data_IF_980294988103
#
_entry.id   IF_980294988103
#
_cell.length_a   1.000
_cell.length_b   1.000
_cell.length_c   1.000
_cell.angle_alpha   90.00
_cell.angle_beta   90.00
_cell.angle_gamma   90.00
#
_symmetry.space_group_name_H-M   'P 1'
#
loop_
_entity.id
_entity.type
_entity.pdbx_description
1 polymer ?
#
# COMPACT_ATOMS: atom_id res chain seq x y z
N UNK A 1 -6.56 18.49 -19.93
CA UNK A 1 -7.60 17.51 -18.39
C UNK A 1 -7.37 16.18 -18.51
N UNK A 2 -6.88 15.78 -17.46
CA UNK A 2 -7.15 14.08 -17.21
C UNK A 2 -8.28 13.37 -17.97
N UNK A 3 -8.95 12.80 -19.09
CA UNK A 3 -9.64 11.87 -19.19
C UNK A 3 -10.02 11.23 -17.97
N UNK A 4 -11.45 11.30 -17.74
CA UNK A 4 -12.06 9.94 -16.72
C UNK A 4 -11.65 8.85 -16.61
N UNK A 5 -11.02 8.41 -17.82
CA UNK A 5 -11.09 7.20 -18.40
C UNK A 5 -9.32 7.04 -17.71
N UNK A 6 -8.37 7.57 -17.40
CA UNK A 6 -7.44 7.29 -17.28
C UNK A 6 -7.04 7.62 -15.34
N UNK A 7 -8.26 8.64 -15.16
CA UNK A 7 -8.34 8.25 -13.59
C UNK A 7 -8.68 6.90 -13.35
N UNK A 8 -9.63 6.30 -13.89
CA UNK A 8 -10.12 4.85 -13.79
C UNK A 8 -9.25 3.70 -13.73
N UNK A 9 -8.41 3.74 -14.88
CA UNK A 9 -7.24 2.80 -14.86
C UNK A 9 -6.33 2.84 -13.85
N UNK A 10 -5.96 4.16 -13.73
CA UNK A 10 -5.24 4.44 -12.25
C UNK A 10 -5.14 3.41 -11.12
N UNK A 11 -6.87 3.95 -10.85
CA UNK A 11 -7.30 3.51 -9.56
C UNK A 11 -7.50 2.28 -9.51
N UNK A 12 -7.31 1.21 -11.26
CA UNK A 12 -7.79 -0.06 -11.23
C UNK A 12 -6.22 -0.53 -11.26
N UNK A 13 -4.95 -0.26 -11.45
CA UNK A 13 -3.69 -0.79 -11.61
C UNK A 13 -3.10 -0.60 -10.34
N UNK A 14 -3.64 0.73 -9.31
CA UNK A 14 -3.06 0.76 -7.83
C UNK A 14 -3.83 -0.17 -7.26
N UNK A 15 -5.26 -0.36 -7.40
CA UNK A 15 -5.88 -1.69 -6.92
C UNK A 15 -4.82 -3.11 -6.97
N UNK A 16 -4.50 -3.10 -8.64
CA UNK A 16 -3.96 -4.12 -8.85
C UNK A 16 -2.41 -4.56 -8.34
N UNK A 17 -1.91 -3.30 -8.10
CA UNK A 17 -0.76 -3.62 -7.48
C UNK A 17 -0.68 -4.05 -5.88
N UNK A 18 -1.60 -2.68 -5.05
CA UNK A 18 -1.75 -3.37 -3.56
C UNK A 18 -2.03 -4.60 -3.42
N UNK A 19 -3.07 -5.15 -4.27
CA UNK A 19 -3.55 -6.69 -4.06
C UNK A 19 -2.31 -7.86 -4.37
N UNK A 20 -1.37 -7.40 -5.03
CA UNK A 20 0.06 -8.14 -5.16
C UNK A 20 1.19 -7.97 -3.83
N UNK A 21 0.76 -6.55 -3.36
CA UNK A 21 1.82 -5.91 -2.69
C UNK A 21 1.71 -5.97 -0.92
N UNK A 22 0.19 -6.62 -0.83
CA UNK A 22 -0.41 -6.53 0.11
C UNK A 22 -0.35 -8.49 0.97
N UNK A 23 0.12 -9.25 0.44
CA UNK A 23 0.34 -10.35 0.96
C UNK A 23 1.62 -10.87 0.79
N UNK A 24 3.10 -10.14 -0.36
CA UNK A 24 4.09 -10.07 -0.21
C UNK A 24 4.97 -9.04 1.01
N UNK A 25 4.24 -8.23 1.52
CA UNK A 25 4.57 -7.01 2.85
C UNK A 25 4.07 -8.24 4.10
N UNK A 26 2.96 -8.44 4.03
CA UNK A 26 2.55 -9.50 5.00
C UNK A 26 3.47 -10.83 4.68
N UNK A 27 4.16 -10.96 4.01
CA UNK A 27 5.37 -12.71 4.29
C UNK A 27 5.99 -11.77 4.81
N UNK A 28 6.46 -10.16 4.22
CA UNK A 28 8.03 -9.94 4.58
C UNK A 28 7.86 -9.39 6.46
N UNK A 29 6.78 -8.66 6.95
CA UNK A 29 6.18 -9.12 8.30
C UNK A 29 6.31 -10.08 8.59
N UNK A 30 6.00 -11.23 9.00
CA UNK A 30 6.18 -12.44 9.71
C UNK A 30 7.59 -13.02 9.39
N UNK A 31 8.14 -12.34 8.12
CA UNK A 31 10.07 -13.09 7.88
C UNK A 31 10.86 -12.24 9.11
N UNK A 32 10.09 -10.88 9.01
CA UNK A 32 11.48 -9.92 9.81
C UNK A 32 10.91 -10.09 11.17
N UNK A 33 9.66 -10.52 11.70
CA UNK A 33 9.32 -10.87 12.89
C UNK A 33 8.52 -9.49 13.49
N UNK A 34 8.03 -8.37 12.60
CA UNK A 34 7.17 -7.53 13.12
C UNK A 34 5.63 -7.79 13.18
N UNK A 35 5.60 -8.74 14.11
CA UNK A 35 4.03 -9.03 14.30
C UNK A 35 3.48 -8.81 15.46
N UNK A 36 2.54 -8.10 15.83
CA UNK A 36 1.83 -7.88 17.40
C UNK A 36 1.52 -9.03 18.17
N UNK A 37 2.00 -9.27 18.65
CA UNK A 37 1.77 -10.91 19.69
C UNK A 37 0.72 -9.65 20.48
N UNK A 38 -0.48 -10.74 20.86
CA UNK A 38 -1.37 -10.53 22.01
C UNK A 38 -0.30 -10.64 23.39
N UNK A 39 -0.79 -9.15 24.10
CA UNK A 39 -0.45 -9.25 25.36
C UNK A 39 -1.55 -9.16 26.21
N UNK A 40 -1.41 -9.62 27.80
CA UNK A 40 -2.36 -9.93 28.80
C UNK A 40 -3.63 -8.78 28.79
N UNK A 41 -3.82 -7.89 27.80
CA UNK A 41 -4.91 -6.67 28.10
C UNK A 41 -5.22 -6.51 26.59
N UNK A 42 -4.94 -7.37 25.93
CA UNK A 42 -5.67 -7.10 24.07
C UNK A 42 -6.64 -7.88 24.00
N UNK A 43 -7.52 -7.83 23.39
CA UNK A 43 -8.53 -7.86 22.88
C UNK A 43 -8.93 -9.24 21.80
N UNK A 44 -7.94 -8.76 20.96
CA UNK A 44 -7.23 -9.81 19.65
C UNK A 44 -6.82 -11.19 20.30
N UNK A 45 -6.92 -12.13 19.75
CA UNK A 45 -6.83 -13.40 20.10
C UNK A 45 -5.32 -13.79 18.90
N UNK A 46 -5.38 -13.49 17.80
CA UNK A 46 -4.62 -13.96 16.90
C UNK A 46 -3.60 -12.85 16.53
N UNK A 47 -2.09 -13.11 16.20
CA UNK A 47 -1.14 -12.41 15.76
C UNK A 47 -1.48 -11.55 14.47
N UNK A 48 -1.35 -10.10 14.60
CA UNK A 48 -1.55 -9.32 13.27
C UNK A 48 -0.05 -8.83 13.19
N UNK A 49 0.18 -8.82 11.38
CA UNK A 49 1.21 -8.58 10.90
C UNK A 49 1.23 -6.80 10.95
N UNK A 50 2.19 -5.97 11.10
CA UNK A 50 2.31 -4.44 11.53
C UNK A 50 2.32 -3.83 9.89
N UNK A 51 2.44 -4.39 8.80
CA UNK A 51 3.44 -4.10 7.85
C UNK A 51 2.68 -3.73 6.68
N UNK A 52 1.18 -3.97 6.89
CA UNK A 52 0.21 -4.22 6.35
C UNK A 52 0.12 -2.55 5.51
N UNK A 53 -0.56 -1.71 6.18
CA UNK A 53 0.38 -0.19 6.06
C UNK A 53 0.90 0.52 5.16
N UNK A 54 2.24 -0.12 5.71
CA UNK A 54 3.56 0.40 4.86
C UNK A 54 3.15 -0.40 3.04
N UNK A 55 2.78 -1.14 3.06
CA UNK A 55 2.30 -2.00 1.89
C UNK A 55 1.50 -1.08 0.57
N UNK A 56 0.55 -0.58 1.43
CA UNK A 56 -1.06 0.49 0.46
C UNK A 56 0.33 1.82 0.59
N UNK A 57 0.81 1.97 1.57
CA UNK A 57 1.77 3.87 1.47
C UNK A 57 2.80 3.31 -0.22
N UNK A 58 3.19 2.40 0.20
CA UNK A 58 4.37 2.08 -0.93
C UNK A 58 3.65 1.76 -2.81
N UNK A 59 2.72 0.98 -2.37
CA UNK A 59 1.59 0.43 -3.52
C UNK A 59 1.14 2.39 -4.24
N UNK A 60 0.40 2.97 -3.31
CA UNK A 60 -0.29 4.42 -3.90
C UNK A 60 1.14 5.48 -4.16
N UNK A 61 2.50 5.01 -3.75
CA UNK A 61 3.38 5.93 -4.37
C UNK A 61 4.09 5.56 -5.68
N UNK A 62 3.96 4.35 -5.67
CA UNK A 62 4.00 3.69 -7.22
C UNK A 62 3.65 4.31 -8.32
N UNK A 63 2.31 3.65 -7.77
CA UNK A 63 1.12 4.31 -8.69
C UNK A 63 1.11 5.53 -8.96
N UNK A 64 1.15 6.24 -8.08
CA UNK A 64 1.15 7.80 -8.13
C UNK A 64 2.05 8.13 -9.11
N UNK A 65 3.44 8.03 -9.24
CA UNK A 65 5.07 7.58 -9.79
C UNK A 65 4.75 7.34 -11.38
N UNK A 66 3.99 6.56 -11.91
CA UNK A 66 3.44 5.83 -12.98
C UNK A 66 2.14 6.78 -13.52
N UNK A 67 1.14 6.81 -13.04
CA UNK A 67 0.40 7.77 -13.95
C UNK A 67 0.03 9.12 -13.48
N UNK A 68 0.32 9.75 -12.50
CA UNK A 68 0.86 11.39 -12.38
C UNK A 68 1.24 11.69 -13.31
N UNK A 69 0.55 12.95 -14.16
CA UNK A 69 1.76 13.80 -15.13
C UNK A 69 2.11 14.65 -13.90
N UNK A 70 3.97 14.40 -14.60
CA UNK A 70 5.03 14.89 -14.20
C UNK A 70 5.63 16.32 -14.52
N UNK A 71 3.94 17.19 -14.35
CA UNK A 71 4.15 18.41 -14.11
C UNK A 71 4.30 19.29 -13.09
N UNK A 72 5.04 20.49 -13.19
CA UNK A 72 5.56 20.90 -12.08
C UNK A 72 5.46 21.28 -10.76
N UNK A 73 3.66 20.73 -10.91
CA UNK A 73 2.42 21.19 -9.57
C UNK A 73 3.07 19.67 -9.05
N UNK A 74 3.47 18.66 -9.66
CA UNK A 74 4.14 17.45 -9.09
C UNK A 74 5.19 17.25 -8.65
N UNK A 75 6.33 18.21 -8.73
CA UNK A 75 7.55 18.35 -8.53
C UNK A 75 7.62 19.10 -7.17
N UNK A 76 6.95 19.91 -6.54
CA UNK A 76 7.19 20.71 -5.61
C UNK A 76 6.52 19.76 -4.29
N UNK A 77 6.27 18.58 -4.52
CA UNK A 77 6.03 17.75 -3.02
C UNK A 77 6.61 16.72 -3.23
#
# INVERSE_FOLDING_TARGET
MPDTIDALFAFAAAAAIAWLLVPVAEALAWRIGAIDLPRERSLHVAPTPKLSGIAILIAVCAAGAIFLPWDDETRAI
#
